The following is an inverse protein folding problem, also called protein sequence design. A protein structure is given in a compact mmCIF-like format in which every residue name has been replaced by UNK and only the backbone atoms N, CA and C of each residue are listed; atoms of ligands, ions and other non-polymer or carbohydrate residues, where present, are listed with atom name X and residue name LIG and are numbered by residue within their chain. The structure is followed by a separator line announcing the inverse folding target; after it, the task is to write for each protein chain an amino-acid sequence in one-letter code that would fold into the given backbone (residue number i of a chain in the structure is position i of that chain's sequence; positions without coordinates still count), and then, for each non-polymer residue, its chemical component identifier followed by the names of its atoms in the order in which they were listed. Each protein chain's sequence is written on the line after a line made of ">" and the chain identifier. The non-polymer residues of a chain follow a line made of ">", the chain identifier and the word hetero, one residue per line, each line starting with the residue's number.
data_IF_496619118712
#
_entry.id   IF_496619118712
#
_cell.length_a   1.000
_cell.length_b   1.000
_cell.length_c   1.000
_cell.angle_alpha   90.00
_cell.angle_beta   90.00
_cell.angle_gamma   90.00
#
_symmetry.space_group_name_H-M   'P 1'
#
loop_
_entity.id
_entity.type
_entity.pdbx_description
1 polymer ?
#
# COMPACT_ATOMS: atom_id res chain seq x y z
N UNK A 1 -29.54 3.63 6.97
CA UNK A 1 -28.77 3.13 7.35
C UNK A 1 -27.44 3.85 7.09
N UNK A 2 -27.66 4.76 6.60
CA UNK A 2 -26.49 6.10 6.32
C UNK A 2 -25.18 6.65 7.45
N UNK A 3 -26.10 6.69 8.50
CA UNK A 3 -25.45 7.75 9.37
C UNK A 3 -24.38 7.63 10.67
N UNK A 4 -24.15 5.93 10.41
CA UNK A 4 -23.39 5.56 10.93
C UNK A 4 -22.08 5.35 10.51
N UNK A 5 -21.67 5.61 9.00
CA UNK A 5 -20.35 5.52 8.22
C UNK A 5 -19.61 6.30 8.59
N UNK A 6 -20.30 7.99 8.72
CA UNK A 6 -19.48 9.19 8.59
C UNK A 6 -18.43 9.20 10.12
N UNK A 7 -18.88 9.10 11.07
CA UNK A 7 -17.84 9.16 12.56
C UNK A 7 -16.92 7.84 12.39
N UNK A 8 -17.40 6.74 11.84
CA UNK A 8 -16.04 5.84 12.20
C UNK A 8 -15.38 5.71 10.80
N UNK A 9 -15.36 6.76 9.79
CA UNK A 9 -14.49 6.95 8.63
C UNK A 9 -13.57 8.96 9.39
N UNK A 10 -14.56 9.21 9.95
CA UNK A 10 -13.65 10.60 10.57
C UNK A 10 -12.79 9.73 11.65
N UNK A 11 -13.24 8.89 12.65
CA UNK A 11 -12.47 8.55 13.33
C UNK A 11 -11.01 7.61 12.77
N UNK A 12 -10.74 6.96 11.52
CA UNK A 12 -10.17 6.46 11.14
C UNK A 12 -9.07 7.91 10.87
N UNK A 13 -9.36 8.72 9.78
CA UNK A 13 -8.61 9.58 9.10
C UNK A 13 -8.20 10.61 10.43
N UNK A 14 -8.71 10.50 11.60
CA UNK A 14 -8.05 11.05 12.71
C UNK A 14 -6.76 9.98 13.16
N UNK A 15 -6.72 9.01 13.00
CA UNK A 15 -6.16 8.09 13.67
C UNK A 15 -5.01 7.63 13.25
N UNK A 16 -4.91 7.96 11.84
CA UNK A 16 -3.78 7.38 10.50
C UNK A 16 -2.97 9.57 10.94
N UNK A 17 -4.29 10.38 10.43
CA UNK A 17 -3.58 12.20 10.33
C UNK A 17 -2.80 12.11 11.59
N UNK A 18 -3.58 11.93 12.82
CA UNK A 18 -2.85 12.52 14.61
C UNK A 18 -1.83 11.76 14.21
N UNK A 19 -0.67 10.97 14.07
CA UNK A 19 -0.22 10.39 14.47
C UNK A 19 1.64 10.66 13.45
N UNK A 20 0.91 11.45 11.65
CA UNK A 20 1.75 11.95 10.56
C UNK A 20 1.61 13.41 11.51
N UNK A 21 0.56 14.48 12.24
CA UNK A 21 0.81 15.20 12.35
C UNK A 21 1.57 15.68 13.64
N UNK A 22 1.39 14.42 14.71
CA UNK A 22 2.55 14.40 15.81
C UNK A 22 3.78 14.28 15.86
N UNK A 23 3.97 13.79 14.56
CA UNK A 23 5.82 13.48 13.86
C UNK A 23 5.93 14.62 13.89
N UNK A 24 5.59 15.36 13.07
CA UNK A 24 5.55 16.69 12.25
C UNK A 24 5.78 17.66 13.21
N UNK A 25 4.75 17.51 14.14
CA UNK A 25 4.88 18.73 15.61
C UNK A 25 5.91 18.40 15.88
N UNK A 26 6.48 17.18 16.57
CA UNK A 26 7.58 17.01 17.02
C UNK A 26 8.64 17.30 16.54
N UNK A 27 9.19 16.86 15.21
CA UNK A 27 10.33 17.59 14.47
C UNK A 27 10.04 19.01 13.96
N UNK A 28 9.25 19.70 13.91
CA UNK A 28 9.27 21.05 14.08
C UNK A 28 9.97 21.87 15.07
N UNK A 29 9.30 21.35 16.50
CA UNK A 29 9.39 22.18 17.70
C UNK A 29 10.87 21.34 18.26
N UNK A 30 11.28 20.37 17.75
CA UNK A 30 12.89 19.62 17.85
C UNK A 30 13.93 21.03 16.95
N UNK A 31 12.99 21.04 15.70
CA UNK A 31 14.20 21.76 14.88
C UNK A 31 14.42 23.11 15.40
N UNK A 32 13.30 23.75 16.17
CA UNK A 32 13.19 25.11 16.30
C UNK A 32 14.06 25.38 17.37
N UNK A 33 13.95 24.78 18.22
CA UNK A 33 14.34 24.75 19.33
C UNK A 33 15.55 24.58 19.29
N UNK A 34 16.42 23.53 18.57
CA UNK A 34 18.42 23.44 18.44
C UNK A 34 18.67 24.60 17.66
N UNK A 35 17.65 25.40 16.99
CA UNK A 35 18.33 26.25 15.84
C UNK A 35 17.88 27.48 16.68
N UNK A 36 17.47 27.69 17.63
CA UNK A 36 17.25 28.65 19.03
C UNK A 36 18.22 28.60 19.89
N UNK A 37 18.66 27.69 20.43
CA UNK A 37 19.46 27.48 21.62
C UNK A 37 20.88 26.96 21.46
N UNK A 38 21.34 26.33 19.52
CA UNK A 38 22.35 26.14 19.49
C UNK A 38 23.00 27.29 18.56
N UNK A 39 22.39 27.62 17.70
CA UNK A 39 22.60 28.10 16.33
C UNK A 39 22.63 29.67 16.58
N UNK A 40 21.32 29.72 17.64
CA UNK A 40 21.23 31.51 18.08
C UNK A 40 20.57 32.17 17.32
N UNK A 41 19.81 31.33 16.67
CA UNK A 41 19.12 32.15 15.00
C UNK A 41 17.73 32.76 16.14
N UNK A 42 17.60 33.68 15.82
CA UNK A 42 16.68 34.29 15.91
C UNK A 42 15.06 33.69 16.25
N UNK A 43 14.73 33.63 14.63
CA UNK A 43 13.65 33.38 14.12
C UNK A 43 14.10 31.94 13.09
N UNK A 44 13.68 30.98 13.52
CA UNK A 44 14.15 29.64 12.71
C UNK A 44 13.23 28.83 11.97
N UNK A 45 12.71 29.76 11.11
CA UNK A 45 11.05 29.02 10.72
C UNK A 45 11.10 28.38 9.24
N UNK A 46 12.85 28.12 8.78
CA UNK A 46 12.63 27.77 7.84
C UNK A 46 13.58 26.38 8.20
N UNK A 47 13.79 25.46 8.76
CA UNK A 47 14.29 24.89 9.22
C UNK A 47 13.06 23.74 9.84
N UNK A 48 12.18 24.68 10.84
CA UNK A 48 10.67 23.90 11.05
C UNK A 48 9.71 23.80 10.28
N UNK A 49 9.79 24.53 8.99
CA UNK A 49 8.93 24.07 7.99
C UNK A 49 9.44 23.02 6.83
N UNK A 50 10.65 22.88 7.47
CA UNK A 50 11.45 21.67 6.39
C UNK A 50 11.34 20.65 6.71
N UNK A 51 11.26 20.51 8.26
CA UNK A 51 10.67 19.45 8.77
C UNK A 51 9.14 18.87 9.06
N UNK A 52 8.43 19.86 8.88
CA UNK A 52 6.71 19.68 8.64
C UNK A 52 6.94 19.46 6.89
N UNK A 53 7.80 20.15 6.08
CA UNK A 53 6.89 19.28 4.85
C UNK A 53 7.70 17.83 4.54
N UNK A 54 8.61 17.88 4.93
CA UNK A 54 9.14 16.37 3.98
C UNK A 54 8.74 15.21 5.11
N UNK A 55 8.40 15.55 6.59
CA UNK A 55 7.59 14.35 6.86
C UNK A 55 6.08 13.46 6.69
N UNK A 56 6.39 12.51 6.21
CA UNK A 56 5.51 11.69 5.66
C UNK A 56 4.80 10.28 5.80
N UNK A 57 3.64 10.23 5.72
CA UNK A 57 3.17 8.79 6.10
C UNK A 57 4.08 7.34 6.33
N UNK A 58 5.62 7.58 5.13
CA UNK A 58 6.22 6.33 5.55
C UNK A 58 8.08 7.13 5.20
N UNK A 59 8.44 6.34 6.18
CA UNK A 59 10.15 6.46 5.98
C UNK A 59 10.37 6.79 4.54
N UNK A 60 10.17 5.26 3.81
CA UNK A 60 10.59 5.72 2.00
C UNK A 60 10.26 7.35 1.64
N UNK A 61 8.39 7.44 1.84
CA UNK A 61 8.02 8.73 1.28
C UNK A 61 9.07 9.85 1.92
N UNK A 62 9.52 9.80 2.82
CA UNK A 62 9.77 11.00 3.63
C UNK A 62 11.61 10.72 3.76
N UNK A 63 12.07 10.01 3.32
CA UNK A 63 13.34 10.21 2.59
C UNK A 63 13.04 10.26 1.24
N UNK A 64 12.29 10.28 0.63
CA UNK A 64 12.06 10.79 -1.06
C UNK A 64 11.53 12.14 -0.68
N UNK A 65 10.97 12.76 -0.25
CA UNK A 65 10.33 13.92 -0.11
C UNK A 65 11.61 14.87 0.38
N UNK A 66 12.30 14.37 1.55
CA UNK A 66 13.69 15.29 1.94
C UNK A 66 14.53 15.31 0.82
N UNK A 67 14.82 14.13 0.10
CA UNK A 67 15.61 14.26 -1.30
C UNK A 67 14.87 15.16 -2.40
N UNK A 68 13.99 15.21 -3.04
CA UNK A 68 13.44 16.20 -3.89
C UNK A 68 13.43 17.55 -3.31
N UNK A 69 12.84 17.61 -1.82
CA UNK A 69 12.97 19.33 -1.15
C UNK A 69 14.38 19.61 -1.11
N UNK A 70 15.59 18.63 -0.75
CA UNK A 70 16.87 19.78 -0.33
C UNK A 70 17.23 19.56 -2.11
N UNK A 71 16.91 18.62 -3.39
CA UNK A 71 17.41 19.17 -4.61
C UNK A 71 16.99 20.45 -4.88
N UNK A 72 15.76 20.45 -4.64
CA UNK A 72 14.59 21.80 -4.96
C UNK A 72 15.52 23.37 -3.95
N UNK A 73 15.79 23.40 -2.88
CA UNK A 73 16.75 24.30 -2.33
C UNK A 73 17.56 24.55 -2.58
N UNK A 74 18.70 23.22 -3.11
CA UNK A 74 19.99 23.39 -4.00
C UNK A 74 19.95 23.91 -5.34
N UNK A 75 19.00 23.60 -6.15
CA UNK A 75 18.29 24.38 -7.28
C UNK A 75 17.84 25.89 -7.23
N UNK A 76 17.28 26.58 -6.30
CA UNK A 76 16.82 27.72 -6.13
C UNK A 76 18.33 28.59 -5.24
N UNK A 77 19.15 28.24 -4.97
CA UNK A 77 19.87 28.80 -4.36
C UNK A 77 21.22 28.91 -6.07
N UNK A 78 21.53 27.44 -6.38
CA UNK A 78 22.44 27.55 -7.77
C UNK A 78 21.96 28.62 -8.63
N UNK A 79 20.31 29.18 -8.78
CA UNK A 79 20.12 29.92 -9.80
C UNK A 79 19.87 31.44 -9.05
N UNK A 80 20.17 31.27 -8.18
CA UNK A 80 19.62 32.68 -7.22
C UNK A 80 20.92 33.53 -6.88
N UNK A 81 22.26 32.96 -6.48
CA UNK A 81 23.42 33.69 -6.10
C UNK A 81 24.14 34.36 -7.51
N UNK A 82 24.07 33.35 -8.71
CA UNK A 82 24.42 34.17 -10.15
C UNK A 82 23.55 34.94 -10.04
N UNK A 83 22.26 35.42 -10.27
CA UNK A 83 21.29 36.22 -10.39
C UNK A 83 21.64 37.24 -9.24
N UNK A 84 21.95 37.19 -8.42
CA UNK A 84 21.87 38.23 -7.50
C UNK A 84 23.31 39.18 -7.68
N UNK A 85 24.70 38.49 -8.29
CA UNK A 85 25.09 39.12 -8.56
C UNK A 85 25.59 39.62 -10.06
N UNK A 86 25.09 39.46 -10.91
CA UNK A 86 25.12 39.50 -12.15
C UNK A 86 24.23 40.41 -12.88
N UNK A 87 22.94 40.16 -12.32
CA UNK A 87 21.80 40.90 -13.11
C UNK A 87 21.87 42.14 -12.72
N UNK A 88 21.59 42.57 -13.49
CA UNK A 88 20.69 44.19 -12.58
C UNK A 88 19.94 44.45 -11.60
N UNK A 89 20.31 45.70 -10.60
CA UNK A 89 19.76 45.85 -10.16
C UNK A 89 18.14 46.29 -10.26
N UNK A 90 17.16 45.52 -9.78
CA UNK A 90 15.96 45.70 -10.12
C UNK A 90 14.79 44.66 -10.26
N UNK A 91 13.58 45.07 -10.80
CA UNK A 91 12.20 44.06 -10.57
C UNK A 91 12.85 43.16 -11.81
N UNK A 92 13.80 43.52 -13.21
CA UNK A 92 14.13 42.86 -14.03
C UNK A 92 15.00 41.54 -13.55
N UNK A 93 15.94 42.02 -13.19
CA UNK A 93 16.87 41.03 -12.40
C UNK A 93 16.09 39.63 -11.58
N UNK A 94 15.16 40.22 -10.69
CA UNK A 94 14.60 39.26 -10.05
C UNK A 94 13.23 38.55 -10.79
N UNK A 95 12.94 39.26 -12.02
CA UNK A 95 12.00 38.50 -12.67
C UNK A 95 12.42 37.23 -13.15
N UNK A 96 13.96 37.45 -13.65
CA UNK A 96 14.45 36.73 -13.92
C UNK A 96 15.16 35.36 -13.75
N UNK A 97 15.76 35.15 -12.11
CA UNK A 97 15.38 34.62 -11.31
C UNK A 97 14.25 34.02 -10.71
N UNK A 98 13.42 34.46 -10.85
CA UNK A 98 12.12 33.96 -10.41
C UNK A 98 11.31 32.72 -11.84
N UNK A 99 11.75 33.83 -13.07
CA UNK A 99 11.41 32.46 -13.67
C UNK A 99 12.08 31.37 -13.95
N UNK A 100 13.25 31.32 -14.06
CA UNK A 100 14.82 30.68 -14.34
C UNK A 100 14.03 29.25 -13.71
N UNK A 101 13.70 29.71 -11.65
CA UNK A 101 13.41 28.39 -11.25
C UNK A 101 11.85 27.89 -11.12
N UNK A 102 11.15 28.81 -11.66
CA UNK A 102 9.34 28.21 -11.63
C UNK A 102 9.79 27.38 -12.46
N UNK A 103 10.81 27.99 -14.42
CA UNK A 103 10.70 26.31 -15.16
C UNK A 103 11.69 25.27 -14.80
N UNK A 104 12.79 25.35 -13.71
CA UNK A 104 13.10 24.29 -12.95
C UNK A 104 11.99 23.14 -12.22
N UNK A 105 11.21 24.24 -11.60
CA UNK A 105 10.44 23.39 -10.75
C UNK A 105 8.98 22.82 -11.34
N UNK A 106 9.09 23.05 -12.57
CA UNK A 106 8.13 21.93 -13.33
C UNK A 106 8.81 21.14 -13.70
N UNK A 107 9.93 20.49 -13.74
CA UNK A 107 10.73 18.85 -13.93
C UNK A 107 10.49 17.97 -13.08
N UNK A 108 9.50 16.97 -13.61
CA UNK A 108 8.81 16.18 -12.97
C UNK A 108 9.29 15.06 -12.28
N UNK A 109 11.00 14.83 -12.08
CA UNK A 109 11.09 14.90 -10.53
C UNK A 109 10.85 15.14 -9.45
N UNK A 110 10.81 16.49 -9.11
CA UNK A 110 10.63 17.73 -8.32
C UNK A 110 8.95 17.29 -7.21
N UNK A 111 7.95 17.00 -8.38
CA UNK A 111 6.36 16.75 -8.28
C UNK A 111 6.07 18.03 -7.46
N UNK A 112 5.33 17.58 -6.52
CA UNK A 112 4.58 18.82 -5.48
C UNK A 112 5.95 19.74 -4.92
N UNK A 113 7.17 19.16 -3.98
CA UNK A 113 8.26 19.79 -3.97
C UNK A 113 9.21 20.86 -4.83
N UNK A 114 8.53 20.79 -6.09
CA UNK A 114 9.03 21.68 -7.07
C UNK A 114 8.99 23.41 -6.74
N UNK A 115 7.70 23.67 -6.37
CA UNK A 115 7.67 25.32 -5.53
C UNK A 115 8.44 25.50 -4.64
N UNK A 116 9.44 24.98 -4.25
CA UNK A 116 10.56 24.79 -3.22
C UNK A 116 11.91 25.77 -4.01
N UNK A 117 11.93 25.44 -5.04
CA UNK A 117 12.94 26.21 -6.05
C UNK A 117 12.60 27.59 -6.30
N UNK A 118 11.28 28.04 -6.35
CA UNK A 118 11.35 29.36 -6.81
C UNK A 118 11.63 30.08 -5.22
N UNK A 119 11.00 29.47 -4.26
CA UNK A 119 10.69 29.70 -3.11
C UNK A 119 12.18 30.49 -2.64
N UNK A 120 12.79 29.21 -2.47
CA UNK A 120 14.51 29.78 -2.08
C UNK A 120 15.26 30.12 -2.96
N UNK A 121 15.26 30.25 -4.10
CA UNK A 121 15.65 31.17 -4.81
C UNK A 121 15.47 32.69 -4.70
N UNK A 122 13.84 33.10 -4.11
CA UNK A 122 13.85 34.04 -4.17
C UNK A 122 14.20 34.79 -2.85
N UNK A 123 14.27 33.67 -1.66
CA UNK A 123 14.62 34.11 -0.46
C UNK A 123 16.17 34.32 -0.48
N UNK A 124 17.27 33.43 -1.36
CA UNK A 124 18.41 33.16 -1.64
C UNK A 124 18.56 35.08 -1.97
N UNK A 125 17.92 35.14 -3.12
CA UNK A 125 18.08 36.25 -3.83
C UNK A 125 18.06 37.74 -2.89
N UNK A 126 17.52 37.59 -2.04
CA UNK A 126 16.79 38.52 -1.16
C UNK A 126 17.87 38.57 -0.15
N UNK A 127 18.78 38.24 0.46
CA UNK A 127 19.43 38.09 1.35
C UNK A 127 21.04 38.19 0.78
N UNK A 128 21.46 37.99 0.04
CA UNK A 128 22.26 37.85 -1.01
C UNK A 128 22.26 39.82 -1.57
N UNK A 129 21.02 40.09 -2.09
CA UNK A 129 21.16 41.81 -2.46
C UNK A 129 21.25 42.43 -1.41
N UNK A 130 20.38 42.31 -0.11
CA UNK A 130 20.60 43.03 1.08
C UNK A 130 22.08 43.13 1.82
N UNK A 131 23.05 42.47 1.22
CA UNK A 131 24.36 42.30 1.71
C UNK A 131 24.56 41.68 3.13
N UNK A 132 23.48 40.55 3.73
CA UNK A 132 23.50 39.79 4.55
C UNK A 132 24.02 38.74 4.23
N UNK A 133 25.48 37.99 3.69
CA UNK A 133 25.63 36.58 2.83
C UNK A 133 25.57 35.71 4.15
N UNK A 134 25.87 36.21 5.36
CA UNK A 134 26.28 35.49 6.55
C UNK A 134 24.76 34.59 7.10
N UNK A 135 23.72 35.46 6.80
CA UNK A 135 22.42 34.67 7.03
C UNK A 135 21.99 33.58 6.25
N UNK A 136 22.44 33.65 4.99
CA UNK A 136 22.39 32.39 3.90
C UNK A 136 23.32 31.31 4.38
N UNK A 137 24.18 31.30 5.39
CA UNK A 137 24.99 30.13 5.99
C UNK A 137 23.63 29.39 6.71
N UNK A 138 23.35 30.36 7.57
CA UNK A 138 22.12 29.92 8.78
C UNK A 138 21.00 29.43 8.03
N UNK A 139 20.42 29.95 7.50
CA UNK A 139 18.95 29.37 6.79
C UNK A 139 19.39 28.11 6.10
N UNK A 140 20.41 27.90 5.54
CA UNK A 140 21.03 26.54 5.17
C UNK A 140 21.24 25.56 5.95
N UNK A 141 21.63 26.21 7.08
CA UNK A 141 21.91 25.45 8.35
C UNK A 141 20.62 24.67 8.94
N UNK A 142 19.82 25.87 9.40
CA UNK A 142 18.19 25.45 9.31
C UNK A 142 17.57 24.37 8.91
N UNK A 143 17.88 24.08 7.45
CA UNK A 143 16.85 23.40 6.40
C UNK A 143 17.86 22.05 6.58
N UNK A 144 18.77 22.12 6.98
CA UNK A 144 19.58 20.71 6.66
C UNK A 144 19.21 20.46 8.16
N UNK A 145 18.80 21.05 9.22
CA UNK A 145 18.77 20.76 10.72
C UNK A 145 17.25 20.09 10.44
N UNK A 146 16.60 20.59 9.91
CA UNK A 146 15.03 19.95 9.54
C UNK A 146 14.73 19.28 8.86
N UNK A 147 15.54 19.07 7.86
CA UNK A 147 15.58 17.47 7.51
C UNK A 147 15.93 16.55 8.21
N UNK A 148 17.31 16.56 9.14
CA UNK A 148 17.46 15.53 9.91
C UNK A 148 16.59 15.35 11.31
N UNK A 149 16.07 16.23 11.59
CA UNK A 149 14.62 16.09 12.38
C UNK A 149 13.80 15.54 12.15
N UNK A 150 13.22 15.66 10.76
CA UNK A 150 12.48 15.24 10.30
C UNK A 150 12.37 13.69 9.63
N UNK A 151 13.54 13.66 9.67
CA UNK A 151 13.98 12.03 8.92
C UNK A 151 14.18 10.86 10.48
N UNK A 152 14.74 11.93 11.23
CA UNK A 152 15.03 11.38 12.69
C UNK A 152 13.13 11.08 13.42
N UNK A 153 12.55 11.62 12.96
CA UNK A 153 11.03 11.54 13.63
C UNK A 153 10.34 10.09 13.26
N UNK A 154 10.55 10.15 11.92
CA UNK A 154 9.88 9.44 10.87
C UNK A 154 10.38 7.91 11.27
N UNK A 155 11.77 7.71 11.55
CA UNK A 155 12.47 6.78 12.00
C UNK A 155 11.94 6.18 13.40
N UNK A 156 12.32 7.19 14.13
CA UNK A 156 12.34 6.73 15.57
C UNK A 156 10.54 6.66 15.94
N UNK A 157 9.80 7.59 15.64
CA UNK A 157 8.46 7.60 16.27
C UNK A 157 7.65 6.87 15.48
N UNK A 158 6.92 6.16 16.30
CA UNK A 158 5.80 5.28 15.43
C UNK A 158 5.91 4.45 14.62
N UNK A 159 6.82 3.26 14.80
CA UNK A 159 7.07 2.25 13.32
C UNK A 159 5.81 1.07 13.48
N UNK A 160 5.41 1.07 14.36
CA UNK A 160 3.89 0.38 14.54
C UNK A 160 3.01 0.12 14.46
N UNK A 161 2.95 1.16 13.50
CA UNK A 161 1.02 1.34 13.01
C UNK A 161 1.04 0.99 12.11
N UNK A 162 1.90 0.54 10.97
CA UNK A 162 1.67 -0.29 9.78
C UNK A 162 1.35 -1.52 9.15
N UNK A 163 2.49 -2.34 9.99
CA UNK A 163 1.82 -3.95 10.40
C UNK A 163 0.36 -4.44 10.56
N UNK A 164 0.06 -3.20 11.20
CA UNK A 164 -1.55 -3.41 11.59
C UNK A 164 -2.35 -2.96 10.62
N UNK A 165 -2.02 -2.17 9.74
CA UNK A 165 -3.01 -1.69 8.44
C UNK A 165 -3.35 -2.95 7.70
N UNK A 166 -1.43 -3.65 7.67
CA UNK A 166 -1.58 -4.55 6.27
C UNK A 166 -2.57 -5.60 6.85
N UNK A 167 -2.55 -5.65 7.95
CA UNK A 167 -3.35 -7.13 9.05
C UNK A 167 -4.76 -6.88 8.18
N UNK A 168 -5.59 -5.66 8.61
CA UNK A 168 -7.23 -5.58 8.55
C UNK A 168 -7.07 -5.10 7.22
N UNK A 169 -6.55 -4.57 6.07
CA UNK A 169 -6.45 -4.90 4.56
C UNK A 169 -6.56 -6.24 4.27
N UNK A 170 -5.43 -7.47 4.69
CA UNK A 170 -5.98 -8.70 4.47
C UNK A 170 -7.47 -9.17 4.96
N UNK A 171 -7.78 -8.65 6.36
CA UNK A 171 -9.28 -9.42 6.70
C UNK A 171 -10.34 -8.90 6.40
N UNK A 172 -10.06 -7.99 5.56
CA UNK A 172 -11.08 -7.02 4.86
C UNK A 172 -11.48 -7.78 3.60
N UNK A 173 -10.32 -8.09 3.06
CA UNK A 173 -10.23 -8.89 1.40
C UNK A 173 -10.80 -10.35 1.64
N UNK A 174 -10.09 -10.56 3.11
CA UNK A 174 -10.95 -12.31 3.31
C UNK A 174 -12.23 -12.21 3.44
N UNK A 175 -13.12 -11.41 4.11
CA UNK A 175 -14.10 -11.05 4.39
C UNK A 175 -14.83 -11.27 3.04
N UNK A 176 -14.61 -10.21 2.36
CA UNK A 176 -14.93 -9.85 1.04
C UNK A 176 -15.15 -11.41 -0.18
N UNK A 177 -13.80 -11.82 -0.09
CA UNK A 177 -13.98 -13.08 -0.93
C UNK A 177 -15.00 -13.96 -0.20
N UNK A 178 -15.05 -14.09 1.25
CA UNK A 178 -15.99 -15.43 1.30
C UNK A 178 -17.39 -14.72 1.14
N UNK A 179 -18.06 -13.80 1.67
CA UNK A 179 -19.09 -13.23 1.08
C UNK A 179 -19.52 -13.44 0.08
N UNK A 180 -18.54 -13.35 -0.94
CA UNK A 180 -18.63 -13.34 -2.80
C UNK A 180 -18.60 -14.82 -2.76
N UNK A 181 -18.35 -15.71 -2.35
CA UNK A 181 -18.47 -16.85 -2.43
C UNK A 181 -19.95 -17.45 -1.94
N UNK A 182 -20.26 -17.13 -0.73
CA UNK A 182 -21.46 -17.30 -0.16
C UNK A 182 -22.60 -16.59 -0.71
N UNK A 183 -22.05 -15.59 -1.53
CA UNK A 183 -23.35 -14.79 -2.64
C UNK A 183 -23.25 -15.52 -3.94
N UNK A 184 -22.60 -16.18 -4.79
CA UNK A 184 -22.18 -16.71 -5.34
C UNK A 184 -23.50 -17.98 -5.18
N UNK A 185 -22.85 -18.63 -4.01
CA UNK A 185 -23.49 -20.20 -3.61
C UNK A 185 -25.15 -19.87 -3.99
N UNK A 186 -25.71 -18.25 -2.60
CA UNK A 186 -27.21 -18.23 -2.72
C UNK A 186 -27.82 -18.37 -3.88
N UNK A 187 -26.64 -17.42 -4.92
CA UNK A 187 -27.22 -17.35 -6.86
C UNK A 187 -27.53 -18.53 -7.40
N UNK A 188 -26.65 -19.52 -6.64
CA UNK A 188 -26.60 -21.03 -7.56
C UNK A 188 -27.79 -21.52 -7.14
N UNK A 189 -28.11 -21.74 -6.18
CA UNK A 189 -29.58 -22.13 -5.72
C UNK A 189 -30.96 -21.52 -5.57
N UNK A 190 -30.89 -19.81 -6.05
CA UNK A 190 -31.94 -18.96 -6.56
C UNK A 190 -32.36 -19.33 -7.83
N UNK A 191 -31.37 -19.83 -8.80
CA UNK A 191 -31.21 -19.37 -10.24
C UNK A 191 -31.17 -18.27 -10.68
N UNK A 192 -30.40 -17.66 -9.67
CA UNK A 192 -29.76 -15.91 -10.24
C UNK A 192 -28.87 -15.30 -10.85
N UNK A 193 -29.09 -14.48 -11.23
CA UNK A 193 -27.33 -13.80 -11.68
C UNK A 193 -26.53 -13.43 -10.90
N UNK A 194 -25.31 -14.10 -10.71
CA UNK A 194 -24.36 -13.28 -9.59
C UNK A 194 -24.65 -12.04 -9.35
N UNK A 195 -24.45 -10.89 -10.65
CA UNK A 195 -24.74 -9.77 -10.23
C UNK A 195 -25.79 -9.12 -9.52
N UNK A 196 -27.16 -10.00 -9.86
CA UNK A 196 -28.29 -9.29 -8.89
C UNK A 196 -27.93 -9.69 -7.35
N UNK A 197 -26.89 -11.00 -7.10
CA UNK A 197 -26.96 -11.19 -5.67
C UNK A 197 -25.82 -10.36 -5.56
N UNK A 198 -24.78 -10.04 -5.89
CA UNK A 198 -23.61 -9.07 -5.11
C UNK A 198 -23.69 -7.91 -5.51
N UNK A 199 -24.41 -7.49 -6.39
CA UNK A 199 -24.45 -5.97 -7.37
C UNK A 199 -23.72 -6.07 -8.53
N UNK A 200 -24.18 -4.75 -9.29
CA UNK A 200 -23.39 -4.88 -10.64
C UNK A 200 -21.59 -4.51 -10.43
N UNK A 201 -21.58 -4.20 -9.63
CA UNK A 201 -19.72 -3.56 -9.10
C UNK A 201 -18.98 -4.63 -8.57
N UNK A 202 -19.43 -5.97 -8.28
CA UNK A 202 -18.67 -6.85 -6.89
C UNK A 202 -17.98 -7.27 -7.76
N UNK A 203 -17.16 -7.09 -9.27
CA UNK A 203 -15.37 -7.55 -9.77
C UNK A 203 -15.13 -6.29 -9.02
N UNK A 204 -15.37 -4.74 -9.37
CA UNK A 204 -14.68 -3.62 -9.46
C UNK A 204 -14.43 -3.66 -7.57
N UNK A 205 -15.69 -3.98 -7.01
CA UNK A 205 -15.35 -3.92 -5.46
C UNK A 205 -14.49 -4.85 -5.15
N UNK A 206 -14.37 -6.19 -5.25
CA UNK A 206 -13.10 -7.34 -5.09
C UNK A 206 -11.65 -6.40 -5.73
N UNK A 207 -11.42 -5.85 -6.50
CA UNK A 207 -10.30 -5.31 -7.34
C UNK A 207 -9.63 -4.26 -6.53
N UNK A 208 -10.55 -3.20 -6.39
CA UNK A 208 -10.47 -2.34 -5.49
C UNK A 208 -9.99 -3.23 -4.25
N UNK A 209 -10.31 -4.09 -3.16
CA UNK A 209 -10.07 -4.42 -1.75
C UNK A 209 -8.59 -5.29 -2.10
N UNK A 210 -8.50 -5.81 -3.68
CA UNK A 210 -6.93 -6.11 -4.04
C UNK A 210 -6.00 -5.40 -3.83
N UNK A 211 -6.41 -4.26 -4.69
CA UNK A 211 -5.10 -2.74 -4.58
C UNK A 211 -4.70 -2.21 -3.04
N UNK A 212 -5.59 -2.32 -2.54
CA UNK A 212 -5.69 -1.67 -0.85
C UNK A 212 -4.66 -3.01 -0.25
N UNK A 213 -5.27 -4.01 -0.47
CA UNK A 213 -4.38 -5.04 0.22
C UNK A 213 -3.05 -5.20 -0.01
N UNK A 214 -2.48 -5.04 -1.87
CA UNK A 214 -1.22 -5.01 -1.86
C UNK A 214 -0.71 -3.45 -1.60
N UNK A 215 -0.63 -2.67 -1.65
CA UNK A 215 -0.85 -1.38 -1.34
C UNK A 215 -0.08 -1.33 0.56
N UNK A 216 -1.18 -2.19 0.98
CA UNK A 216 -0.50 -1.53 2.71
C UNK A 216 0.69 -3.20 3.19
N UNK A 217 0.28 -4.23 2.40
CA UNK A 217 1.49 -5.24 2.41
C UNK A 217 2.99 -4.79 1.81
N UNK A 218 2.85 -3.53 1.05
CA UNK A 218 4.38 -3.02 0.50
C UNK A 218 4.70 -1.92 1.43
N UNK A 219 3.73 -1.30 1.57
CA UNK A 219 4.30 -0.61 2.83
C UNK A 219 4.64 -1.20 3.85
N UNK A 220 3.89 -1.84 4.28
CA UNK A 220 4.09 -2.99 5.51
C UNK A 220 5.92 -3.38 5.72
N UNK A 221 6.36 -3.69 4.35
CA UNK A 221 7.70 -4.43 3.62
C UNK A 221 8.34 -3.33 3.77
N UNK A 222 8.44 -1.74 3.29
CA UNK A 222 9.35 -0.76 3.06
C UNK A 222 9.49 -0.19 4.76
N UNK A 223 8.20 -0.24 5.24
CA UNK A 223 8.35 -0.19 6.95
C UNK A 223 9.50 -0.58 6.89
N UNK A 224 9.85 -2.18 6.91
CA UNK A 224 10.49 -3.50 7.82
C UNK A 224 12.24 -3.21 6.91
N UNK A 225 12.59 -3.10 6.13
CA UNK A 225 13.64 -2.10 5.59
C UNK A 225 14.64 -1.40 5.95
N UNK A 226 13.34 0.01 6.92
CA UNK A 226 14.72 0.51 7.21
C UNK A 226 14.28 0.71 9.08
N UNK A 227 13.63 -0.85 9.66
CA UNK A 227 13.73 -0.75 11.25
C UNK A 227 14.47 -1.47 11.83
N UNK A 228 15.73 -1.17 12.54
CA UNK A 228 16.69 -1.45 12.87
C UNK A 228 16.52 -2.68 13.85
N UNK A 229 15.20 -3.37 14.49
CA UNK A 229 14.64 -4.55 15.09
C UNK A 229 14.40 -5.29 14.00
N UNK A 230 15.11 -6.55 13.70
CA UNK A 230 14.53 -7.28 12.11
C UNK A 230 13.79 -8.72 12.83
N UNK A 231 13.77 -9.37 13.27
CA UNK A 231 13.92 -11.19 13.20
C UNK A 231 12.33 -11.56 13.21
N UNK A 232 11.58 -10.73 14.12
CA UNK A 232 9.69 -11.60 14.54
C UNK A 232 9.49 -11.04 13.37
N UNK A 233 9.23 -9.97 13.16
CA UNK A 233 8.42 -9.09 12.27
C UNK A 233 8.71 -9.36 10.72
N UNK A 234 10.16 -9.75 10.11
CA UNK A 234 10.13 -10.72 8.82
C UNK A 234 9.52 -11.46 8.88
N UNK A 235 9.57 -12.45 9.43
CA UNK A 235 8.55 -13.68 9.84
C UNK A 235 7.15 -13.14 9.05
N UNK A 236 6.66 -12.25 9.75
CA UNK A 236 4.93 -11.92 9.92
C UNK A 236 4.82 -11.56 8.41
N UNK A 237 6.21 -10.41 7.90
CA UNK A 237 5.55 -10.38 6.07
C UNK A 237 5.65 -11.50 5.29
N UNK A 238 6.58 -12.09 5.77
CA UNK A 238 6.31 -13.41 4.50
C UNK A 238 5.33 -13.90 4.71
N UNK A 239 4.81 -14.10 6.07
CA UNK A 239 3.41 -14.44 5.89
C UNK A 239 2.40 -14.08 5.12
N UNK A 240 2.40 -12.62 5.71
CA UNK A 240 1.73 -11.90 4.66
C UNK A 240 1.51 -11.33 3.30
N UNK A 241 2.92 -11.40 2.74
CA UNK A 241 2.74 -11.88 1.53
C UNK A 241 2.38 -12.92 1.11
N UNK A 242 2.88 -14.26 1.44
CA UNK A 242 1.82 -15.48 0.92
C UNK A 242 0.57 -15.13 1.03
N UNK A 243 0.16 -14.47 2.09
CA UNK A 243 -1.65 -14.72 2.31
C UNK A 243 -1.97 -13.59 1.19
N UNK A 244 -1.55 -12.66 1.19
CA UNK A 244 -1.94 -11.86 -0.20
C UNK A 244 -1.68 -12.87 -1.33
N UNK A 245 -0.56 -13.25 -1.85
CA UNK A 245 -0.68 -13.81 -2.81
C UNK A 245 -1.67 -15.30 -3.15
N UNK A 246 -2.17 -16.23 -1.81
CA UNK A 246 -3.22 -16.73 -2.29
C UNK A 246 -4.45 -16.11 -2.32
N UNK A 247 -4.54 -15.36 -1.59
CA UNK A 247 -5.78 -14.34 -1.86
C UNK A 247 -6.16 -13.84 -3.16
N UNK A 248 -5.27 -13.64 -3.53
CA UNK A 248 -5.17 -12.94 -5.16
C UNK A 248 -5.36 -14.20 -5.95
N UNK A 249 -4.73 -15.39 -5.90
CA UNK A 249 -5.42 -16.34 -7.29
C UNK A 249 -6.71 -16.96 -6.67
N UNK A 250 -6.98 -16.92 -5.19
CA UNK A 250 -8.56 -17.22 -4.81
C UNK A 250 -9.50 -16.27 -5.34
N UNK A 251 -9.22 -14.51 -5.71
CA UNK A 251 -10.35 -14.02 -5.80
C UNK A 251 -10.72 -13.70 -7.63
N UNK A 252 -8.97 -14.35 -7.95
CA UNK A 252 -9.69 -14.87 -9.58
C UNK A 252 -10.08 -16.00 -9.58
N UNK A 253 -10.27 -16.76 -9.24
CA UNK A 253 -11.13 -17.61 -9.47
C UNK A 253 -12.59 -17.73 -9.05
N UNK A 254 -12.82 -16.67 -8.09
CA UNK A 254 -14.19 -16.25 -7.47
C UNK A 254 -14.88 -15.35 -8.77
N UNK A 255 -14.11 -14.46 -9.35
CA UNK A 255 -14.30 -14.22 -10.62
C UNK A 255 -14.78 -14.34 -11.96
N UNK A 256 -13.55 -15.55 -11.76
CA UNK A 256 -13.97 -16.61 -12.83
C UNK A 256 -15.17 -17.42 -12.72
N UNK A 257 -15.61 -17.91 -11.67
CA UNK A 257 -16.75 -18.58 -11.23
C UNK A 257 -18.12 -18.03 -11.25
N UNK A 258 -18.31 -16.30 -10.82
CA UNK A 258 -19.16 -15.72 -11.14
C UNK A 258 -19.44 -15.36 -12.98
N UNK A 259 -18.57 -14.83 -13.49
CA UNK A 259 -18.33 -15.10 -15.15
C UNK A 259 -18.79 -16.20 -15.49
N UNK A 260 -18.60 -17.22 -15.55
CA UNK A 260 -19.24 -18.19 -15.79
C UNK A 260 -20.50 -18.41 -15.23
N UNK A 261 -20.98 -18.08 -14.01
CA UNK A 261 -22.39 -18.25 -13.94
C UNK A 261 -22.96 -16.79 -14.55
N UNK A 262 -22.85 -16.08 -14.75
CA UNK A 262 -23.03 -14.67 -15.70
C UNK A 262 -23.09 -14.49 -17.00
N UNK A 263 -22.71 -16.35 -17.60
CA UNK A 263 -22.78 -16.01 -18.89
C UNK A 263 -23.66 -16.91 -19.50
N UNK A 264 -24.24 -17.82 -18.58
CA UNK A 264 -25.66 -18.78 -18.82
C UNK A 264 -27.17 -18.30 -18.54
N UNK A 265 -27.61 -16.97 -18.78
CA UNK A 265 -28.43 -16.66 -18.32
C UNK A 265 -29.92 -16.61 -19.70
N UNK A 266 -29.18 -17.21 -20.60
CA UNK A 266 -29.91 -17.22 -22.01
C UNK A 266 -29.68 -18.76 -22.96
N UNK A 267 -29.32 -19.71 -22.43
CA UNK A 267 -29.22 -20.68 -22.42
C UNK A 267 -30.71 -21.64 -22.72
N UNK A 268 -31.39 -22.10 -23.11
CA UNK A 268 -32.49 -22.77 -23.16
C UNK A 268 -32.73 -23.81 -22.31
N UNK A 269 -34.33 -23.49 -21.55
CA UNK A 269 -34.35 -24.22 -20.22
C UNK A 269 -33.73 -25.35 -19.61
N UNK A 270 -33.01 -26.39 -20.89
CA UNK A 270 -31.97 -27.59 -20.64
C UNK A 270 -30.19 -27.11 -19.88
N UNK A 271 -30.31 -25.79 -19.60
CA UNK A 271 -28.61 -25.46 -19.37
C UNK A 271 -28.70 -24.89 -18.00
N UNK A 272 -29.69 -24.55 -17.35
CA UNK A 272 -29.16 -24.71 -15.56
C UNK A 272 -28.98 -25.69 -14.61
N UNK A 273 -27.89 -25.61 -14.29
CA UNK A 273 -27.47 -26.92 -13.47
C UNK A 273 -29.03 -26.92 -12.49
N UNK A 274 -28.99 -28.97 -12.73
CA UNK A 274 -29.91 -28.80 -12.35
C UNK A 274 -30.03 -28.95 -10.74
N UNK A 275 -31.12 -29.29 -9.72
CA UNK A 275 -31.09 -29.09 -8.14
C UNK A 275 -30.08 -30.26 -8.09
N UNK A 276 -29.99 -31.27 -8.44
CA UNK A 276 -28.83 -31.79 -7.89
C UNK A 276 -27.83 -31.68 -8.19
N UNK A 277 -27.43 -31.16 -8.54
CA UNK A 277 -26.19 -30.27 -9.11
C UNK A 277 -26.07 -29.11 -8.16
N UNK A 278 -27.06 -28.03 -8.58
CA UNK A 278 -27.25 -26.99 -7.51
C UNK A 278 -26.77 -26.68 -6.10
N UNK A 279 -27.29 -27.59 -5.31
CA UNK A 279 -27.23 -27.52 -3.78
C UNK A 279 -25.77 -28.60 -3.47
N UNK A 280 -25.53 -29.46 -4.37
CA UNK A 280 -23.81 -29.91 -3.54
C UNK A 280 -22.99 -28.87 -4.04
N UNK A 281 -23.33 -28.14 -5.04
CA UNK A 281 -22.32 -26.93 -5.52
C UNK A 281 -22.16 -25.80 -4.57
N UNK A 282 -23.51 -25.77 -4.27
CA UNK A 282 -23.66 -24.52 -3.21
C UNK A 282 -22.63 -24.95 -2.09
N UNK A 283 -23.20 -25.84 -1.41
CA UNK A 283 -22.36 -26.50 -0.12
C UNK A 283 -20.41 -26.30 -0.35
N UNK A 284 -20.39 -26.43 -1.40
CA UNK A 284 -18.70 -26.21 -2.36
C UNK A 284 -18.55 -24.94 -2.06
N UNK A 285 -18.88 -24.17 -2.73
CA UNK A 285 -19.09 -22.68 -2.53
C UNK A 285 -18.66 -22.37 -0.71
N UNK A 286 -19.82 -22.53 -0.39
CA UNK A 286 -19.91 -22.31 1.39
C UNK A 286 -18.39 -22.92 2.10
N UNK A 287 -18.27 -24.17 1.81
CA UNK A 287 -17.17 -24.44 2.10
C UNK A 287 -15.52 -24.04 1.94
N UNK A 288 -15.66 -23.64 0.71
CA UNK A 288 -14.86 -22.93 0.09
C UNK A 288 -14.58 -21.63 0.86
N UNK A 289 -15.51 -20.75 0.77
CA UNK A 289 -15.40 -19.25 1.51
C UNK A 289 -15.30 -19.76 3.12
N UNK A 290 -15.34 -20.61 3.66
CA UNK A 290 -14.52 -20.94 5.38
C UNK A 290 -13.34 -20.93 4.92
N UNK A 291 -12.58 -21.57 4.22
CA UNK A 291 -11.37 -22.24 4.00
C UNK A 291 -10.84 -20.88 3.55
N UNK A 292 -11.25 -19.93 2.74
CA UNK A 292 -10.57 -18.30 2.19
C UNK A 292 -10.55 -17.38 3.68
N UNK A 293 -11.96 -18.10 4.24
CA UNK A 293 -11.82 -16.84 5.49
C UNK A 293 -10.57 -17.09 6.35
N UNK A 294 -10.61 -18.32 6.42
CA UNK A 294 -9.38 -19.01 7.35
C UNK A 294 -8.18 -18.49 6.87
N UNK A 295 -8.26 -18.12 5.68
CA UNK A 295 -6.16 -18.41 5.34
C UNK A 295 -5.60 -17.67 5.87
N UNK A 296 -4.69 -17.64 7.12
CA UNK A 296 -3.83 -16.90 7.77
C UNK A 296 -1.98 -17.20 7.54
N UNK A 297 -1.63 -17.90 6.43
CA UNK A 297 -0.56 -18.64 5.94
C UNK A 297 0.01 -19.60 6.86
N UNK A 298 -1.09 -19.92 7.48
CA UNK A 298 -0.16 -21.14 8.39
C UNK A 298 -0.88 -22.56 8.10
N UNK A 299 -2.08 -23.18 8.87
CA UNK A 299 -2.49 -24.83 8.46
C UNK A 299 -3.41 -24.32 7.74
N UNK A 300 -3.67 -25.35 7.05
CA UNK A 300 -4.96 -25.22 6.19
C UNK A 300 -5.96 -25.49 6.90
N UNK A 301 -7.25 -24.93 6.61
CA UNK A 301 -8.57 -25.11 7.26
C UNK A 301 -8.85 -26.72 7.31
N UNK A 302 -9.85 -26.80 8.59
CA UNK A 302 -10.22 -28.29 8.82
C UNK A 302 -10.99 -29.41 7.60
N UNK A 303 -12.13 -27.96 6.99
CA UNK A 303 -12.86 -28.11 6.20
C UNK A 303 -11.75 -28.56 5.20
N UNK A 304 -11.07 -28.25 4.51
CA UNK A 304 -10.37 -28.60 3.34
C UNK A 304 -10.29 -30.13 2.29
N UNK A 305 -10.04 -30.87 3.40
CA UNK A 305 -10.12 -32.20 3.05
C UNK A 305 -11.09 -32.61 2.64
N UNK A 306 -12.58 -32.28 3.23
CA UNK A 306 -14.20 -32.35 2.90
C UNK A 306 -14.61 -31.59 1.77
N UNK A 307 -14.18 -30.20 1.44
CA UNK A 307 -14.03 -29.99 0.56
C UNK A 307 -13.86 -30.20 -0.63
N UNK A 308 -12.10 -30.76 -0.63
CA UNK A 308 -11.87 -31.52 -1.91
C UNK A 308 -12.70 -32.71 -2.45
N UNK A 309 -13.24 -33.67 -1.17
CA UNK A 309 -13.97 -34.84 -1.41
C UNK A 309 -15.05 -34.65 -2.01
N UNK A 310 -15.81 -33.38 -1.71
CA UNK A 310 -17.26 -33.00 -2.37
C UNK A 310 -16.78 -32.25 -3.61
N UNK A 311 -15.75 -31.88 -3.80
CA UNK A 311 -15.17 -31.59 -5.86
C UNK A 311 -14.96 -32.99 -6.22
N UNK A 312 -14.54 -33.77 -5.75
CA UNK A 312 -13.95 -34.79 -6.13
C UNK A 312 -15.52 -36.08 -6.51
N UNK A 313 -16.55 -36.05 -6.08
CA UNK A 313 -18.03 -36.38 -6.02
C UNK A 313 -18.30 -35.82 -6.98
N UNK A 314 -18.18 -34.22 -7.05
CA UNK A 314 -19.09 -33.75 -8.43
C UNK A 314 -18.54 -34.22 -9.80
N UNK A 315 -16.93 -34.14 -9.79
CA UNK A 315 -16.58 -34.37 -10.77
C UNK A 315 -16.40 -35.42 -11.47
N UNK A 316 -17.14 -36.49 -10.17
CA UNK A 316 -16.90 -38.17 -10.59
C UNK A 316 -17.63 -38.17 -12.55
N UNK A 317 -17.17 -38.92 -13.36
CA UNK A 317 -18.20 -39.11 -14.42
C UNK A 317 -18.84 -40.33 -14.04
N UNK A 318 -20.10 -40.28 -14.37
CA UNK A 318 -21.58 -41.67 -13.83
C UNK A 318 -22.65 -41.53 -13.01
N UNK A 319 -22.64 -40.28 -12.45
CA UNK A 319 -23.22 -40.11 -11.04
C UNK A 319 -24.52 -39.13 -11.60
N UNK A 320 -24.19 -38.74 -12.85
CA UNK A 320 -25.42 -37.44 -13.38
C UNK A 320 -26.21 -38.04 -14.02
N UNK A 321 -27.50 -37.33 -13.86
CA UNK A 321 -28.62 -37.81 -15.09
C UNK A 321 -27.89 -38.09 -16.24
N UNK A 322 -27.85 -38.86 -17.63
CA UNK A 322 -27.03 -39.11 -18.35
C UNK A 322 -28.17 -37.77 -19.69
N UNK A 323 -27.12 -36.49 -19.81
CA UNK A 323 -27.30 -35.54 -20.47
C UNK A 323 -26.42 -34.06 -19.96
N UNK A 324 -25.84 -34.41 -18.98
CA UNK A 324 -25.40 -32.80 -18.13
C UNK A 324 -23.79 -32.88 -17.73
N UNK A 325 -22.92 -33.58 -19.21
CA UNK A 325 -21.27 -33.86 -19.03
C UNK A 325 -20.80 -32.19 -19.13
N UNK A 326 -20.76 -31.58 -19.89
CA UNK A 326 -20.26 -30.75 -20.42
C UNK A 326 -20.49 -28.91 -19.15
N UNK A 327 -21.19 -27.92 -18.98
CA UNK A 327 -21.40 -27.37 -18.13
C UNK A 327 -21.01 -26.74 -17.13
N UNK A 328 -21.17 -28.69 -16.66
CA UNK A 328 -21.15 -28.18 -14.60
C UNK A 328 -19.38 -28.55 -14.82
N UNK A 329 -18.68 -29.25 -15.56
CA UNK A 329 -17.11 -29.07 -15.44
C UNK A 329 -16.59 -27.97 -15.56
N UNK A 330 -17.15 -27.17 -16.43
CA UNK A 330 -16.21 -25.96 -16.11
C UNK A 330 -16.57 -24.82 -14.79
N UNK A 331 -17.81 -25.16 -14.26
CA UNK A 331 -17.98 -24.92 -12.88
C UNK A 331 -17.01 -25.20 -11.79
N UNK A 332 -16.55 -26.26 -11.81
CA UNK A 332 -15.51 -26.98 -10.86
C UNK A 332 -13.92 -26.88 -10.78
N UNK A 333 -13.74 -26.15 -12.74
CA UNK A 333 -12.46 -26.22 -12.72
C UNK A 333 -11.92 -24.23 -11.55
N UNK A 334 -12.62 -23.74 -11.52
CA UNK A 334 -12.00 -22.42 -10.80
C UNK A 334 -12.05 -22.67 -9.43
N UNK A 335 -12.76 -23.61 -8.80
CA UNK A 335 -13.18 -23.76 -7.16
C UNK A 335 -11.89 -25.18 -7.20
N UNK A 336 -11.88 -25.82 -7.88
CA UNK A 336 -10.38 -27.03 -7.71
C UNK A 336 -8.73 -25.98 -7.99
N UNK A 337 -8.98 -25.40 -8.71
CA UNK A 337 -7.55 -24.26 -8.56
C UNK A 337 -8.06 -23.52 -7.55
N UNK A 338 -8.66 -22.82 -6.76
CA UNK A 338 -9.23 -22.11 -5.58
C UNK A 338 -8.49 -22.86 -4.35
N UNK A 339 -9.33 -24.06 -4.31
CA UNK A 339 -8.62 -25.20 -3.45
C UNK A 339 -7.09 -25.80 -2.78
N UNK A 340 -6.88 -26.05 -4.53
CA UNK A 340 -5.40 -26.15 -4.77
C UNK A 340 -4.55 -24.82 -4.05
N UNK A 341 -4.95 -24.12 -4.40
CA UNK A 341 -3.99 -22.48 -3.88
C UNK A 341 -3.97 -22.30 -2.56
N UNK A 342 -5.34 -22.43 -1.61
CA UNK A 342 -5.76 -23.04 -0.04
C UNK A 342 -4.66 -23.59 0.63
N UNK A 343 -4.44 -25.34 -0.17
CA UNK A 343 -4.05 -26.28 0.26
C UNK A 343 -1.93 -25.99 0.32
N UNK A 344 -2.06 -25.21 -0.51
CA UNK A 344 -0.38 -25.33 -0.83
C UNK A 344 0.69 -25.04 0.25
N UNK A 345 1.64 -25.64 0.78
CA UNK A 345 2.88 -25.26 1.99
C UNK A 345 3.22 -23.85 1.06
N UNK A 346 2.92 -23.03 1.37
CA UNK A 346 3.77 -21.93 1.11
C UNK A 346 5.19 -22.42 1.04
N UNK A 347 5.73 -22.01 -0.27
CA UNK A 347 7.28 -22.63 -0.53
C UNK A 347 8.26 -22.40 0.32
N UNK A 348 8.75 -22.71 0.51
CA UNK A 348 10.16 -22.16 1.28
C UNK A 348 10.53 -20.97 1.19
N UNK A 349 10.85 -19.45 1.78
CA UNK A 349 11.49 -18.69 1.22
C UNK A 349 13.01 -19.17 0.38
N UNK A 350 13.31 -18.59 -0.55
CA UNK A 350 14.26 -19.15 -1.37
C UNK A 350 15.70 -18.94 -0.56
N UNK A 351 16.34 -20.27 -0.16
CA UNK A 351 17.92 -20.38 0.68
C UNK A 351 18.96 -19.31 0.43
N UNK A 352 18.89 -18.92 -1.05
CA UNK A 352 19.72 -18.18 -1.81
C UNK A 352 20.10 -16.77 -1.14
N UNK A 353 18.66 -16.20 -0.45
CA UNK A 353 19.13 -14.91 -0.44
C UNK A 353 19.83 -14.78 0.74
N UNK A 354 20.11 -15.70 1.53
CA UNK A 354 21.00 -15.61 2.89
C UNK A 354 22.67 -15.76 2.44
N UNK A 355 23.26 -16.39 1.66
CA UNK A 355 24.14 -16.56 1.04
C UNK A 355 24.84 -15.64 0.82
N UNK A 356 23.92 -14.28 0.12
CA UNK A 356 25.00 -13.19 -0.30
C UNK A 356 24.60 -12.09 0.85
N UNK A 357 24.09 -12.16 1.54
CA UNK A 357 24.36 -11.23 2.59
C UNK A 357 25.08 -11.27 3.93
N UNK A 358 26.25 -12.54 3.87
CA UNK A 358 26.98 -12.89 5.36
C UNK A 358 28.39 -13.31 4.54
N UNK A 359 28.70 -12.29 3.77
CA UNK A 359 30.32 -11.99 3.64
C UNK A 359 31.17 -11.45 5.42
N UNK A 360 31.19 -11.94 6.24
CA UNK A 360 31.86 -11.33 6.95
C UNK A 360 31.62 -12.44 8.54
N UNK A 361 31.16 -13.59 8.23
CA UNK A 361 31.50 -14.74 9.07
C UNK A 361 33.07 -15.36 8.95
N UNK A 362 33.84 -15.16 9.76
CA UNK A 362 34.65 -16.02 9.98
C UNK A 362 34.67 -17.29 10.21
N UNK A 363 35.41 -17.58 9.69
CA UNK A 363 35.78 -19.41 9.51
C UNK A 363 36.25 -19.84 10.72
N UNK A 364 35.62 -21.32 11.67
CA UNK A 364 36.12 -21.36 12.71
C UNK A 364 37.67 -22.16 12.51
N UNK A 365 38.70 -21.75 12.94
CA UNK A 365 40.19 -22.42 12.96
C UNK A 365 40.45 -23.44 13.75
N UNK A 366 40.50 -24.66 13.04
CA UNK A 366 41.16 -25.90 13.68
C UNK A 366 42.19 -25.48 14.05
#
# INVERSE_FOLDING_TARGET
>A
MHSARLPALMARIGQAGGAEAARATVAAGLTWQTCATLLHISDPYAGAVAALLIVETTVVATVSAATRYTVGCLLGVLVAVPGALYAEPGMAGLALVVFVSVLLARHGFLGHHGLHVPATALLTFALVRGRHPGELGAHLAEIVLGIGFGLACSVLLFPAVRVRSAERALEELRLLIARHLDGLADAVVRHERPSNRLGAAWEDDLGTALTRARTAVDEAHESLRWNVRPTARRRRWHLDHRVLRTLTDVAGQVTATGRLLDVHPGAAEGTRPGPAFAQPYARLLRTTALCAYSCRGGRPHPALPAARQALARLGAPGRGPAGTAAPDQCLLRPLESALTCLSAPAPAPPDRAHRLLDPLRPSPRR
#
